data_IF_436899762383
#
_entry.id   IF_436899762383
#
_cell.length_a   1.000
_cell.length_b   1.000
_cell.length_c   1.000
_cell.angle_alpha   90.00
_cell.angle_beta   90.00
_cell.angle_gamma   90.00
#
_symmetry.space_group_name_H-M   'P 1'
#
loop_
_entity.id
_entity.type
_entity.pdbx_description
1 polymer ?
#
# COMPACT_ATOMS: atom_id res chain seq x y z
N UNK A 1 -1.09 -17.04 -52.19
CA UNK A 1 -1.23 -17.50 -51.00
C UNK A 1 -0.80 -16.82 -49.68
N UNK A 2 -1.73 -16.09 -49.24
CA UNK A 2 -1.68 -15.54 -47.74
C UNK A 2 -1.97 -15.92 -46.65
N UNK A 3 -0.31 -16.02 -45.55
CA UNK A 3 -1.05 -16.54 -44.31
C UNK A 3 -0.99 -15.18 -43.47
N UNK A 4 -2.38 -14.62 -42.91
CA UNK A 4 -2.39 -14.59 -41.35
C UNK A 4 -1.87 -14.69 -40.48
N UNK A 5 -0.67 -14.32 -39.99
CA UNK A 5 -0.62 -15.01 -38.53
C UNK A 5 -1.24 -14.17 -37.48
N UNK A 6 -2.49 -14.90 -36.97
CA UNK A 6 -3.07 -13.78 -36.12
C UNK A 6 -2.86 -14.15 -34.47
N UNK A 7 -1.77 -12.95 -33.88
CA UNK A 7 -1.07 -12.64 -32.75
C UNK A 7 -2.28 -12.31 -32.02
N UNK A 8 -2.44 -13.68 -31.17
CA UNK A 8 -3.31 -13.58 -29.76
C UNK A 8 -2.71 -12.74 -28.84
N UNK A 9 -3.17 -11.28 -28.44
CA UNK A 9 -3.43 -10.67 -27.71
C UNK A 9 -3.44 -11.59 -26.90
N UNK A 10 -2.80 -12.27 -25.89
CA UNK A 10 -3.61 -12.51 -23.74
C UNK A 10 -3.82 -11.39 -23.62
N UNK A 11 -5.17 -11.29 -22.69
CA UNK A 11 -5.26 -9.79 -21.69
C UNK A 11 -4.16 -10.22 -20.87
N UNK A 12 -3.51 -9.28 -20.15
CA UNK A 12 -3.15 -9.44 -18.95
C UNK A 12 -4.19 -9.85 -17.96
N UNK A 13 -3.95 -10.91 -17.14
CA UNK A 13 -4.78 -11.11 -16.09
C UNK A 13 -4.37 -10.04 -14.86
N UNK A 14 -5.53 -9.83 -14.35
CA UNK A 14 -5.50 -8.82 -13.25
C UNK A 14 -4.50 -9.19 -12.37
N UNK A 15 -3.38 -8.29 -12.02
CA UNK A 15 -2.69 -8.71 -10.69
C UNK A 15 -3.40 -8.43 -9.37
N UNK A 16 -3.57 -9.73 -8.98
CA UNK A 16 -4.32 -9.52 -7.66
C UNK A 16 -3.32 -9.26 -6.79
N UNK A 17 -3.40 -8.45 -6.01
CA UNK A 17 -3.01 -7.98 -4.60
C UNK A 17 -3.54 -8.74 -3.56
N UNK A 18 -2.22 -8.98 -2.86
CA UNK A 18 -2.44 -9.99 -1.22
C UNK A 18 -2.10 -9.30 -0.47
N UNK A 19 -2.71 -9.37 1.39
CA UNK A 19 -2.54 -7.99 1.73
C UNK A 19 -3.62 -7.58 3.23
N UNK A 20 -3.72 -6.76 3.64
CA UNK A 20 -4.41 -6.39 4.05
C UNK A 20 -5.47 -4.95 4.20
N UNK A 21 -6.92 -5.29 4.36
CA UNK A 21 -7.82 -3.55 4.54
C UNK A 21 -7.48 -3.34 6.17
N UNK A 22 -6.92 -1.53 6.44
CA UNK A 22 -7.15 -0.96 7.23
C UNK A 22 -8.82 -1.14 7.61
N UNK A 23 -8.82 -0.98 9.13
CA UNK A 23 -10.00 -1.03 9.24
C UNK A 23 -11.08 -0.05 9.43
N UNK A 24 -12.16 0.07 9.17
CA UNK A 24 -13.01 1.63 8.74
C UNK A 24 -12.95 2.59 10.11
N UNK A 25 -12.89 2.16 10.72
CA UNK A 25 -13.36 2.97 12.37
C UNK A 25 -11.44 3.56 12.17
N UNK A 26 -10.41 2.65 12.13
CA UNK A 26 -8.80 2.78 12.31
C UNK A 26 -8.96 4.19 11.52
N UNK A 27 -9.17 3.64 9.92
CA UNK A 27 -9.33 4.56 9.14
C UNK A 27 -9.70 6.14 9.04
N UNK A 28 -10.60 6.12 9.94
CA UNK A 28 -11.56 7.32 10.11
C UNK A 28 -10.71 7.67 11.20
N UNK A 29 -10.10 7.18 12.15
CA UNK A 29 -9.64 8.42 13.33
C UNK A 29 -8.09 8.38 12.53
N UNK A 30 -7.54 7.61 12.22
CA UNK A 30 -6.50 8.44 11.12
C UNK A 30 -6.28 9.36 10.42
N UNK A 31 -7.51 9.72 9.52
CA UNK A 31 -7.51 10.38 8.51
C UNK A 31 -7.76 12.14 9.53
N UNK A 32 -8.16 11.50 10.48
CA UNK A 32 -8.53 12.87 11.26
C UNK A 32 -6.87 13.50 11.93
N UNK A 33 -6.22 12.18 12.59
CA UNK A 33 -4.98 12.42 12.91
C UNK A 33 -3.40 12.96 11.93
N UNK A 34 -4.05 12.38 10.54
CA UNK A 34 -3.36 12.75 9.27
C UNK A 34 -4.15 12.95 8.71
N UNK A 35 -3.88 14.56 7.97
CA UNK A 35 -4.73 15.02 7.04
C UNK A 35 -3.88 14.67 5.76
N UNK A 36 -5.08 14.45 4.64
CA UNK A 36 -4.35 14.34 3.50
C UNK A 36 -3.76 15.39 3.18
N UNK A 37 -2.36 15.08 2.58
CA UNK A 37 -1.35 16.43 2.16
C UNK A 37 -1.88 16.78 0.47
N UNK A 38 -2.28 15.58 -0.29
CA UNK A 38 -2.36 15.55 -1.73
C UNK A 38 -4.06 15.34 -1.82
N UNK A 39 -4.77 15.83 -2.86
CA UNK A 39 -6.00 15.65 -3.33
C UNK A 39 -6.98 14.27 -3.54
N UNK A 40 -5.95 13.26 -3.58
CA UNK A 40 -6.64 12.00 -4.10
C UNK A 40 -6.31 10.85 -3.05
N UNK A 41 -7.45 10.85 -2.11
CA UNK A 41 -7.37 9.85 -0.70
C UNK A 41 -7.34 9.06 -1.26
N UNK A 42 -6.04 8.09 -0.98
CA UNK A 42 -6.42 6.40 -1.00
C UNK A 42 -6.58 5.62 0.97
N UNK A 43 -5.86 5.75 1.64
CA UNK A 43 -5.80 5.53 2.94
C UNK A 43 -6.39 4.06 3.35
N UNK A 44 -6.48 3.08 2.36
CA UNK A 44 -6.99 1.72 2.18
C UNK A 44 -6.64 0.74 2.38
N UNK A 45 -5.00 0.23 2.07
CA UNK A 45 -4.70 -1.35 2.67
C UNK A 45 -2.93 -1.55 2.66
N UNK A 46 -2.56 -2.67 3.40
CA UNK A 46 -1.47 -2.40 3.18
C UNK A 46 -1.11 -3.95 2.37
N UNK A 47 -0.20 -3.50 1.36
CA UNK A 47 0.13 -4.30 0.35
C UNK A 47 1.19 -5.54 1.36
N UNK A 48 0.84 -6.95 0.91
CA UNK A 48 2.45 -7.96 1.26
C UNK A 48 2.96 -8.07 0.15
N UNK A 49 2.02 -8.61 -0.88
CA UNK A 49 2.61 -9.19 -2.31
C UNK A 49 1.50 -8.44 -3.38
N UNK A 50 2.38 -8.51 -4.68
CA UNK A 50 1.49 -7.91 -5.55
C UNK A 50 1.51 -9.42 -6.88
N UNK A 51 0.89 -8.93 -7.74
CA UNK A 51 1.15 -10.22 -8.61
C UNK A 51 0.50 -11.96 -8.11
N UNK A 52 -0.38 -11.62 -7.45
CA UNK A 52 -0.68 -13.32 -6.73
C UNK A 52 -1.67 -13.66 -7.41
N UNK A 53 -2.15 -14.84 -7.43
CA UNK A 53 -3.32 -15.83 -6.92
C UNK A 53 -4.77 -15.87 -6.16
N UNK A 54 -5.76 -16.87 -6.92
CA UNK A 54 -6.53 -16.94 -5.80
C UNK A 54 -6.29 -18.15 -4.69
N UNK A 55 -5.19 -18.77 -5.11
CA UNK A 55 -4.36 -19.82 -4.08
C UNK A 55 -3.45 -18.97 -2.86
N UNK A 56 -3.11 -18.19 -3.47
CA UNK A 56 -1.87 -17.78 -2.32
C UNK A 56 -2.75 -17.27 -1.25
N UNK A 57 -2.06 -18.22 0.01
CA UNK A 57 -2.47 -17.50 1.58
C UNK A 57 -2.52 -16.20 1.93
N UNK A 58 -3.61 -15.97 2.45
CA UNK A 58 -3.51 -14.56 3.44
C UNK A 58 -2.90 -14.83 3.96
N UNK A 59 -2.35 -13.49 4.71
CA UNK A 59 -1.69 -12.86 5.79
C UNK A 59 -2.39 -13.49 6.94
N UNK A 60 -2.25 -13.84 8.14
CA UNK A 60 -2.86 -14.50 9.77
C UNK A 60 -3.09 -13.10 10.05
N UNK A 61 -1.94 -12.03 10.71
CA UNK A 61 -1.90 -11.18 10.88
C UNK A 61 -3.07 -10.49 11.00
N UNK A 62 -3.77 -9.63 11.70
CA UNK A 62 -4.98 -9.32 12.28
C UNK A 62 -4.70 -7.42 12.62
N UNK A 63 -3.73 -7.43 13.00
CA UNK A 63 -3.46 -5.95 13.95
C UNK A 63 -2.01 -5.69 13.71
N UNK A 64 -1.72 -4.07 13.79
CA UNK A 64 -0.56 -3.63 13.00
C UNK A 64 -0.80 -2.76 14.02
N UNK A 65 0.63 -1.49 13.78
CA UNK A 65 1.03 -0.12 14.12
C UNK A 65 1.25 0.60 12.97
N UNK A 66 1.02 1.66 12.84
CA UNK A 66 1.66 3.16 12.45
C UNK A 66 2.64 3.61 12.92
N UNK A 67 3.70 3.55 12.87
CA UNK A 67 4.54 4.05 13.30
C UNK A 67 5.61 5.10 12.83
N UNK A 68 5.46 5.52 11.59
CA UNK A 68 6.26 6.72 10.88
C UNK A 68 5.01 7.28 9.71
N UNK A 69 5.93 8.12 9.08
CA UNK A 69 4.74 9.20 7.79
C UNK A 69 6.09 9.43 7.10
N UNK A 70 5.62 9.63 5.90
CA UNK A 70 6.22 10.12 4.90
C UNK A 70 5.86 10.92 4.10
N UNK A 71 6.16 12.22 3.27
CA UNK A 71 5.82 12.70 1.98
C UNK A 71 7.08 12.78 1.31
N UNK A 72 6.78 12.88 -0.39
CA UNK A 72 8.14 13.44 -1.16
C UNK A 72 7.94 14.74 -1.43
N UNK A 73 6.98 15.57 -0.99
CA UNK A 73 6.39 17.12 -1.40
C UNK A 73 6.00 17.17 -3.05
N UNK A 74 5.93 16.17 -3.35
CA UNK A 74 5.73 16.15 -4.71
C UNK A 74 4.54 15.48 -5.04
N UNK A 75 3.62 14.65 -4.36
CA UNK A 75 2.06 13.84 -4.72
C UNK A 75 2.21 12.71 -4.08
N UNK A 76 3.01 11.98 -3.25
CA UNK A 76 2.84 10.35 -2.26
C UNK A 76 3.01 11.14 -1.01
N UNK A 77 2.00 10.69 -0.29
CA UNK A 77 2.16 10.38 1.44
C UNK A 77 2.09 9.13 1.50
N UNK A 78 2.80 8.88 2.32
CA UNK A 78 2.37 7.44 3.20
C UNK A 78 2.10 7.12 4.93
N UNK A 79 1.73 6.60 5.13
CA UNK A 79 2.45 6.00 6.71
C UNK A 79 2.70 4.80 6.92
N UNK A 80 4.22 4.58 7.59
CA UNK A 80 4.40 3.46 7.56
C UNK A 80 4.13 2.59 8.37
N UNK A 81 3.88 1.34 8.31
CA UNK A 81 3.45 -0.02 9.08
C UNK A 81 4.19 -0.28 9.76
N UNK A 82 3.92 -1.14 11.16
CA UNK A 82 4.52 -2.27 11.72
C UNK A 82 3.73 -3.31 12.05
N UNK A 83 3.75 -4.61 11.47
CA UNK A 83 2.69 -5.91 11.59
C UNK A 83 4.05 -7.32 11.46
N UNK A 84 3.28 -8.22 12.89
CA UNK A 84 4.28 -8.77 13.63
C UNK A 84 5.19 -9.08 14.03
N UNK A 85 6.04 -7.58 14.33
CA UNK A 85 6.97 -6.80 14.95
C UNK A 85 7.74 -5.96 13.99
N UNK A 86 7.64 -6.30 12.60
CA UNK A 86 8.33 -5.96 11.71
C UNK A 86 7.69 -4.66 10.95
N UNK A 87 8.96 -3.74 10.51
CA UNK A 87 8.25 -3.25 8.96
C UNK A 87 8.78 -3.21 7.52
N UNK A 88 9.75 -4.19 7.74
CA UNK A 88 9.77 -4.92 6.67
C UNK A 88 9.30 -6.42 6.62
N UNK A 89 9.05 -6.10 5.23
CA UNK A 89 8.38 -7.00 3.97
C UNK A 89 9.55 -8.52 3.56
N UNK A 90 9.23 -9.46 3.42
CA UNK A 90 10.05 -10.57 2.39
C UNK A 90 10.91 -10.00 1.43
N UNK A 91 10.12 -9.07 0.72
CA UNK A 91 10.51 -8.11 -0.64
C UNK A 91 11.86 -7.39 -0.49
N UNK A 92 12.52 -7.21 1.13
CA UNK A 92 13.05 -6.08 0.90
C UNK A 92 12.20 -4.42 1.44
N UNK A 93 10.62 -4.69 1.05
CA UNK A 93 9.83 -3.19 0.71
C UNK A 93 9.21 -3.22 2.33
N UNK A 94 8.74 -2.27 2.69
CA UNK A 94 8.27 -1.40 4.17
C UNK A 94 7.15 -1.55 4.02
N UNK A 95 6.23 -2.02 4.93
CA UNK A 95 4.88 -1.93 4.87
C UNK A 95 4.36 -0.57 5.58
N UNK A 96 3.45 -0.22 4.22
CA UNK A 96 2.97 1.22 4.50
C UNK A 96 1.64 0.92 4.07
N UNK A 97 1.01 2.23 3.90
CA UNK A 97 -0.83 2.60 3.89
C UNK A 97 -0.38 3.71 2.65
N UNK A 98 -0.42 3.60 1.52
CA UNK A 98 -0.58 4.70 0.41
C UNK A 98 -1.71 5.81 0.94
N UNK A 99 -1.03 7.03 1.59
CA UNK A 99 -2.15 7.76 2.31
C UNK A 99 -3.12 8.68 1.66
N UNK A 100 -1.94 9.35 0.83
CA UNK A 100 -2.94 10.66 -0.29
C UNK A 100 -2.13 10.18 -1.47
N UNK A 101 -2.61 10.81 -2.49
CA UNK A 101 -1.45 11.04 -3.88
C UNK A 101 -2.37 12.43 -4.19
N UNK A 102 -1.64 12.83 -5.48
CA UNK A 102 -1.57 14.14 -6.54
C UNK A 102 -1.85 13.15 -7.89
N UNK A 103 -3.10 12.95 -8.33
CA UNK A 103 -3.40 12.01 -9.62
C UNK A 103 -3.67 12.68 -10.38
N UNK A 104 -3.76 13.84 -10.89
CA UNK A 104 -3.39 14.97 -11.65
C UNK A 104 -2.15 15.16 -12.11
N UNK A 105 -0.70 14.98 -11.37
CA UNK A 105 -0.14 14.95 -11.70
C UNK A 105 0.85 13.62 -12.19
N UNK A 106 0.17 12.48 -12.24
CA UNK A 106 0.33 11.39 -12.88
C UNK A 106 1.12 10.43 -11.31
N UNK A 107 0.97 10.66 -10.16
CA UNK A 107 1.41 9.73 -9.29
C UNK A 107 0.33 8.95 -9.00
N UNK A 108 0.94 7.78 -8.60
CA UNK A 108 0.54 6.13 -8.46
C UNK A 108 1.12 5.59 -6.89
N UNK A 109 0.15 4.79 -6.46
CA UNK A 109 0.27 4.26 -5.30
C UNK A 109 1.74 3.62 -4.93
N UNK A 110 1.86 3.00 -6.09
CA UNK A 110 3.41 2.42 -6.14
C UNK A 110 4.32 2.75 -5.75
N UNK A 111 4.80 4.26 -5.82
CA UNK A 111 5.56 4.84 -6.18
C UNK A 111 5.96 5.45 -4.37
N UNK A 112 5.14 4.69 -3.18
CA UNK A 112 5.64 5.06 -2.11
C UNK A 112 6.22 4.40 -1.67
N UNK A 113 6.57 2.78 -2.32
CA UNK A 113 7.79 2.27 -2.06
C UNK A 113 9.30 2.77 -2.69
N UNK A 114 9.24 3.50 -3.77
CA UNK A 114 10.23 4.21 -4.32
C UNK A 114 10.96 5.20 -2.81
N UNK A 115 9.27 6.30 -2.98
CA UNK A 115 9.59 7.80 -1.54
C UNK A 115 10.27 6.84 -0.12
N UNK A 116 9.73 5.58 0.05
CA UNK A 116 10.20 5.35 1.36
C UNK A 116 11.36 5.29 1.79
N UNK A 117 12.13 4.35 0.53
CA UNK A 117 12.96 4.13 0.07
C UNK A 117 13.95 4.94 0.07
N UNK A 118 14.33 6.07 -0.88
CA UNK A 118 14.92 6.95 -0.93
C UNK A 118 15.00 8.01 0.52
N UNK A 119 13.79 8.24 1.43
CA UNK A 119 13.78 9.48 2.00
C UNK A 119 13.56 8.90 3.10
N UNK A 120 13.32 7.66 3.63
CA UNK A 120 13.01 6.88 4.91
C UNK A 120 11.51 8.03 5.24
N UNK A 121 11.48 7.83 6.57
CA UNK A 121 10.22 8.35 7.44
C UNK A 121 10.65 9.17 8.21
N UNK A 122 9.74 10.07 8.77
CA UNK A 122 9.50 10.68 10.39
C UNK A 122 9.16 9.21 11.13
N UNK A 123 9.42 8.81 12.20
CA UNK A 123 9.21 7.93 13.24
C UNK A 123 8.50 8.97 13.96
N UNK A 124 6.82 8.02 14.76
CA UNK A 124 6.30 8.58 15.88
C UNK A 124 6.29 8.76 17.10
N UNK A 125 6.52 9.66 17.50
CA UNK A 125 6.83 9.40 19.32
C UNK A 125 6.37 8.29 19.88
N UNK A 126 4.69 7.88 19.50
CA UNK A 126 3.85 6.95 20.07
C UNK A 126 3.41 6.18 19.04
N UNK A 127 3.67 4.53 18.66
CA UNK A 127 3.09 4.12 17.19
C UNK A 127 1.29 3.86 17.76
N UNK A 128 0.43 3.75 16.97
CA UNK A 128 -0.70 4.40 16.94
C UNK A 128 -1.33 2.54 16.47
N UNK A 129 -1.77 1.31 17.22
CA UNK A 129 -2.43 0.56 17.01
C UNK A 129 -3.22 0.65 16.12
N UNK A 130 -3.60 -0.68 15.06
CA UNK A 130 -4.34 -0.57 13.86
C UNK A 130 -5.16 -1.89 13.94
N UNK A 131 -6.18 -1.88 13.16
CA UNK A 131 -6.98 -3.28 13.35
C UNK A 131 -6.88 -3.28 11.69
N UNK A 132 -6.16 -4.73 11.17
CA UNK A 132 -5.99 -5.47 9.88
C UNK A 132 -6.69 -6.29 9.59
N UNK A 133 -7.92 -6.23 8.34
CA UNK A 133 -8.36 -7.35 7.65
C UNK A 133 -7.56 -8.09 6.73
N UNK A 134 -7.53 -9.40 7.03
CA UNK A 134 -6.76 -10.16 5.74
C UNK A 134 -7.40 -10.03 4.43
N UNK A 135 -7.13 -9.43 2.97
CA UNK A 135 -7.90 -9.54 1.94
C UNK A 135 -6.97 -9.68 0.86
N UNK A 136 -7.54 -9.82 -0.33
CA UNK A 136 -7.11 -10.00 -1.97
C UNK A 136 -7.97 -8.87 -2.36
N UNK A 137 -7.35 -7.91 -3.34
CA UNK A 137 -8.01 -6.87 -4.13
C UNK A 137 -7.15 -6.56 -5.41
#
# INVERSE_FOLDING_TARGET
>A
MTTHLSSTHSRPTPRIVTGWKLDRTDRSGLLARFPPLFPDVVADHVTLRSGTDANTPLPLDQHGEIVGEIDDHEGVQALVVRIGGSTIRADDGVFHITWSLDRARGREAKESNEVIARLGWRPLAEPIPIRLRPARF
#
